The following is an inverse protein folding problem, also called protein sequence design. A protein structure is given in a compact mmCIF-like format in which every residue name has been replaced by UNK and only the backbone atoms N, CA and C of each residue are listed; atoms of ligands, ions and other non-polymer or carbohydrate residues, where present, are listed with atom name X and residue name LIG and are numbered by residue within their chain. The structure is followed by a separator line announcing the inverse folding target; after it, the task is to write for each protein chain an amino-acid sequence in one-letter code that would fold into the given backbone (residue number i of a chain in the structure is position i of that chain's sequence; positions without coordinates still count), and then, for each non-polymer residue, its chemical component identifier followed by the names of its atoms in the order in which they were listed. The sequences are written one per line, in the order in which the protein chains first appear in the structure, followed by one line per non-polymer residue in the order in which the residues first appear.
data_IF_875399077489
#
_entry.id   IF_875399077489
#
_cell.length_a   1.000
_cell.length_b   1.000
_cell.length_c   1.000
_cell.angle_alpha   90.00
_cell.angle_beta   90.00
_cell.angle_gamma   90.00
#
_symmetry.space_group_name_H-M   'P 1'
#
loop_
_entity.id
_entity.type
_entity.pdbx_description
1 polymer ?
#
# COMPACT_ATOMS: atom_id res chain seq x y z
N UNK A 1 5.41 9.43 64.39
CA UNK A 1 4.72 7.94 63.78
C UNK A 1 3.33 8.24 63.89
N UNK A 2 2.97 7.84 62.86
CA UNK A 2 1.07 7.95 62.21
C UNK A 2 0.53 6.97 61.98
N UNK A 3 0.06 6.22 63.33
CA UNK A 3 -0.96 5.39 63.28
C UNK A 3 -2.13 5.73 62.08
N UNK A 4 -1.73 4.97 61.08
CA UNK A 4 -2.57 4.75 59.88
C UNK A 4 -3.73 3.87 60.71
N UNK A 5 -5.17 4.49 60.64
CA UNK A 5 -5.85 3.43 60.70
C UNK A 5 -6.28 2.26 59.81
N UNK A 6 -6.48 0.79 60.65
CA UNK A 6 -6.58 -0.33 59.89
C UNK A 6 -7.57 -0.58 58.54
N UNK A 7 -8.42 0.51 58.76
CA UNK A 7 -9.52 0.65 57.81
C UNK A 7 -8.84 1.11 56.28
N UNK A 8 -7.83 2.32 56.55
CA UNK A 8 -7.75 2.76 55.11
C UNK A 8 -6.42 1.85 54.56
N UNK A 9 -5.66 0.68 55.38
CA UNK A 9 -5.24 0.04 54.66
C UNK A 9 -5.75 -0.79 54.06
N UNK A 10 -7.17 -1.57 54.51
CA UNK A 10 -7.44 -2.72 53.97
C UNK A 10 -8.45 -2.23 52.85
N UNK A 11 -8.68 -0.57 52.84
CA UNK A 11 -9.43 -0.09 51.78
C UNK A 11 -8.66 0.16 50.55
N UNK A 12 -7.41 0.60 50.74
CA UNK A 12 -6.62 0.38 49.58
C UNK A 12 -6.31 -0.62 48.95
N UNK A 13 -5.82 -1.79 49.82
CA UNK A 13 -5.57 -3.35 48.87
C UNK A 13 -6.88 -3.83 48.33
N UNK A 14 -8.52 -3.11 48.95
CA UNK A 14 -9.33 -3.75 48.48
C UNK A 14 -9.34 -2.99 46.85
N UNK A 15 -9.08 -1.90 46.85
CA UNK A 15 -9.05 -0.98 45.17
C UNK A 15 -7.88 -1.18 44.75
N UNK A 16 -7.00 -1.38 45.21
CA UNK A 16 -5.70 -2.53 44.10
C UNK A 16 -5.88 -3.33 43.46
N UNK A 17 -6.80 -4.70 44.15
CA UNK A 17 -6.75 -6.16 43.97
C UNK A 17 -8.18 -5.66 43.00
N UNK A 18 -9.31 -4.91 43.32
CA UNK A 18 -10.51 -4.51 42.19
C UNK A 18 -9.73 -4.43 40.61
N UNK A 19 -8.90 -2.98 40.72
CA UNK A 19 -8.58 -2.83 39.70
C UNK A 19 -7.31 -3.95 38.63
N UNK A 20 -6.89 -4.88 39.84
CA UNK A 20 -5.90 -5.97 39.06
C UNK A 20 -6.46 -6.54 38.26
N UNK A 21 -7.95 -7.03 38.86
CA UNK A 21 -9.15 -8.11 38.64
C UNK A 21 -9.50 -7.40 37.73
N UNK A 22 -10.00 -6.47 37.43
CA UNK A 22 -10.29 -5.51 36.19
C UNK A 22 -9.50 -5.38 34.98
N UNK A 23 -8.16 -5.24 35.21
CA UNK A 23 -7.36 -5.32 34.34
C UNK A 23 -7.20 -7.02 33.47
N UNK A 24 -7.01 -7.91 34.76
CA UNK A 24 -7.13 -8.89 33.99
C UNK A 24 -8.37 -9.48 33.19
N UNK A 25 -9.28 -9.30 33.67
CA UNK A 25 -10.60 -9.38 32.67
C UNK A 25 -10.62 -8.45 31.46
N UNK A 26 -9.94 -7.70 31.23
CA UNK A 26 -9.83 -7.07 30.13
C UNK A 26 -9.02 -7.57 29.31
N UNK A 27 -7.41 -7.88 29.78
CA UNK A 27 -7.11 -8.98 28.85
C UNK A 27 -7.31 -10.10 28.63
N UNK A 28 -8.18 -10.86 29.31
CA UNK A 28 -8.60 -11.99 29.01
C UNK A 28 -9.81 -11.86 27.71
N UNK A 29 -10.36 -10.63 27.87
CA UNK A 29 -11.50 -10.31 27.00
C UNK A 29 -11.07 -10.04 25.51
N UNK A 30 -9.91 -9.07 25.49
CA UNK A 30 -9.21 -8.88 24.30
C UNK A 30 -8.12 -10.30 23.66
N UNK A 31 -7.67 -11.12 24.36
CA UNK A 31 -7.08 -12.03 24.25
C UNK A 31 -8.17 -13.47 23.12
N UNK A 32 -9.05 -13.39 24.29
CA UNK A 32 -10.74 -14.11 23.70
C UNK A 32 -11.41 -13.78 22.18
N UNK A 33 -11.09 -12.21 22.03
CA UNK A 33 -11.61 -11.32 20.76
C UNK A 33 -10.78 -11.20 19.64
N UNK A 34 -9.15 -12.02 20.43
CA UNK A 34 -8.29 -11.72 19.00
C UNK A 34 -8.02 -13.38 18.65
N UNK A 35 -8.63 -14.40 19.68
CA UNK A 35 -8.52 -15.64 19.59
C UNK A 35 -9.87 -15.77 18.67
N UNK A 36 -11.41 -15.61 18.93
CA UNK A 36 -12.41 -15.57 18.03
C UNK A 36 -12.01 -15.21 16.63
N UNK A 37 -10.85 -13.57 16.31
CA UNK A 37 -11.12 -12.98 15.02
C UNK A 37 -9.95 -14.08 14.46
N UNK A 38 -8.93 -14.61 14.96
CA UNK A 38 -8.33 -15.45 13.93
C UNK A 38 -8.92 -16.99 13.76
N UNK A 39 -9.78 -17.77 14.75
CA UNK A 39 -10.70 -18.64 14.19
C UNK A 39 -11.33 -18.31 13.04
N UNK A 40 -12.25 -17.15 13.18
CA UNK A 40 -13.07 -16.76 11.67
C UNK A 40 -12.08 -16.45 10.74
N UNK A 41 -11.04 -15.86 10.61
CA UNK A 41 -10.10 -15.45 9.56
C UNK A 41 -9.60 -16.78 8.78
N UNK A 42 -9.59 -17.61 9.90
CA UNK A 42 -8.92 -18.63 9.08
C UNK A 42 -10.05 -19.48 8.80
N UNK A 43 -11.46 -19.79 9.01
CA UNK A 43 -12.46 -20.42 8.31
C UNK A 43 -12.62 -19.53 7.64
N UNK A 44 -13.05 -18.21 7.27
CA UNK A 44 -13.17 -17.67 6.14
C UNK A 44 -12.50 -17.37 4.58
N UNK A 45 -11.45 -17.99 4.70
CA UNK A 45 -9.80 -17.71 3.92
C UNK A 45 -9.68 -16.16 3.26
N UNK A 46 -10.99 -15.46 3.95
CA UNK A 46 -10.70 -13.86 3.89
C UNK A 46 -10.69 -13.19 5.49
N UNK A 47 -9.04 -13.05 5.16
CA UNK A 47 -8.78 -12.05 6.22
C UNK A 47 -9.91 -11.10 6.16
N UNK A 48 -10.43 -10.96 7.21
CA UNK A 48 -11.83 -9.95 7.92
C UNK A 48 -10.81 -8.76 8.16
N UNK A 49 -9.71 -9.05 8.34
CA UNK A 49 -8.69 -7.92 9.11
C UNK A 49 -7.95 -6.70 8.61
N UNK A 50 -8.61 -6.50 7.17
CA UNK A 50 -7.72 -5.56 6.61
C UNK A 50 -8.34 -3.92 7.45
N UNK A 51 -9.27 -3.77 7.82
CA UNK A 51 -10.01 -2.55 8.28
C UNK A 51 -10.00 -2.66 9.97
N UNK A 52 -9.77 -3.25 10.50
CA UNK A 52 -9.62 -3.27 11.82
C UNK A 52 -7.91 -3.25 11.87
N UNK A 53 -7.25 -4.17 11.67
CA UNK A 53 -5.65 -3.89 11.47
C UNK A 53 -5.06 -2.64 11.05
N UNK A 54 -5.34 -2.16 9.88
CA UNK A 54 -4.69 -0.91 8.68
C UNK A 54 -4.47 -0.08 10.35
N UNK A 55 -5.63 0.60 10.70
CA UNK A 55 -5.59 1.53 12.27
C UNK A 55 -4.70 1.51 13.01
N UNK A 56 -4.39 0.34 13.77
CA UNK A 56 -3.57 -0.79 14.35
C UNK A 56 -2.41 0.01 13.85
N UNK A 57 -1.82 -0.68 12.85
CA UNK A 57 -0.67 -0.70 11.89
C UNK A 57 -0.33 0.43 11.68
N UNK A 58 -1.12 1.52 11.00
CA UNK A 58 -0.44 2.66 10.81
C UNK A 58 -0.12 3.26 12.13
N UNK A 59 -0.81 3.29 13.45
CA UNK A 59 -0.73 4.17 14.32
C UNK A 59 1.04 3.56 14.84
N UNK A 60 1.20 2.05 14.68
CA UNK A 60 2.54 1.71 14.85
C UNK A 60 3.91 2.14 14.34
N UNK A 61 3.37 2.31 12.69
CA UNK A 61 3.89 3.19 11.96
C UNK A 61 4.36 4.55 12.54
N UNK A 62 3.80 5.09 13.14
CA UNK A 62 3.70 6.51 13.28
C UNK A 62 5.44 6.18 14.41
N UNK A 63 4.55 5.38 15.76
CA UNK A 63 5.33 5.15 16.50
C UNK A 63 6.93 4.84 16.45
N UNK A 64 7.00 3.69 15.45
CA UNK A 64 8.43 3.23 14.68
C UNK A 64 9.15 4.75 14.43
N UNK A 65 8.68 5.45 13.37
CA UNK A 65 9.15 6.89 12.86
C UNK A 65 9.68 7.49 13.79
N UNK A 66 8.71 7.94 14.63
CA UNK A 66 9.68 8.24 15.94
C UNK A 66 10.54 8.43 16.68
N UNK A 67 10.60 6.64 16.93
CA UNK A 67 11.50 5.98 17.55
C UNK A 67 12.92 6.33 16.89
N UNK A 68 13.00 6.02 15.45
CA UNK A 68 13.77 5.89 14.16
C UNK A 68 14.13 6.67 14.17
N UNK A 69 13.62 8.33 14.42
CA UNK A 69 14.09 9.65 13.95
C UNK A 69 14.84 10.35 15.05
N UNK A 70 14.41 9.25 16.49
CA UNK A 70 15.06 9.67 17.74
C UNK A 70 17.08 8.96 17.98
N UNK A 71 16.20 8.12 16.79
CA UNK A 71 18.13 7.31 17.58
C UNK A 71 18.74 7.58 16.10
N UNK A 72 18.42 8.18 14.94
CA UNK A 72 19.16 8.39 13.48
C UNK A 72 19.24 7.03 12.42
N UNK A 73 18.32 6.38 12.59
CA UNK A 73 18.19 4.87 12.06
C UNK A 73 17.52 5.36 10.42
N UNK A 74 17.89 4.99 9.54
CA UNK A 74 17.23 4.88 8.04
C UNK A 74 15.70 4.37 8.16
N UNK A 75 14.58 5.58 7.53
CA UNK A 75 13.37 4.94 7.33
C UNK A 75 13.10 3.96 6.45
N UNK A 76 14.00 3.75 5.39
CA UNK A 76 13.55 3.41 3.78
C UNK A 76 13.16 1.83 4.06
N UNK A 77 14.11 0.78 5.01
CA UNK A 77 13.50 -0.70 5.23
C UNK A 77 12.22 -0.78 5.94
N UNK A 78 11.95 0.58 6.50
CA UNK A 78 10.54 0.61 7.22
C UNK A 78 9.21 0.70 6.08
N UNK A 79 9.58 1.42 5.25
CA UNK A 79 8.78 2.09 4.33
C UNK A 79 8.31 0.80 3.34
N UNK A 80 10.00 0.33 3.05
CA UNK A 80 9.29 -1.24 2.26
C UNK A 80 8.96 -1.85 2.92
N UNK A 81 8.84 -2.36 3.87
CA UNK A 81 7.89 -3.18 4.49
C UNK A 81 6.84 -3.16 4.68
N UNK A 82 6.70 -1.72 5.14
CA UNK A 82 4.70 -1.08 4.93
C UNK A 82 4.14 -1.33 3.26
N UNK A 83 5.17 -1.43 2.49
CA UNK A 83 4.63 -0.81 1.17
C UNK A 83 4.37 -2.74 0.75
N UNK A 84 5.60 -3.25 0.82
CA UNK A 84 5.19 -5.06 0.27
C UNK A 84 3.87 -5.61 1.27
N UNK A 85 3.80 -5.12 2.78
CA UNK A 85 2.54 -5.36 3.44
C UNK A 85 1.06 -5.06 3.10
N UNK A 86 1.47 -3.91 2.36
CA UNK A 86 0.49 -3.28 2.00
C UNK A 86 -0.30 -4.26 0.43
N UNK A 87 0.74 -4.37 -0.01
CA UNK A 87 0.63 -5.02 -0.98
C UNK A 87 -0.02 -6.31 -1.46
N UNK A 88 0.59 -6.96 -0.30
CA UNK A 88 0.20 -8.81 0.22
C UNK A 88 -1.31 -8.85 0.68
N UNK A 89 -1.26 -7.51 1.64
CA UNK A 89 -2.95 -7.59 2.18
C UNK A 89 -4.04 -7.09 0.90
N UNK A 90 -3.45 -6.28 -0.31
CA UNK A 90 -4.36 -5.53 -1.31
C UNK A 90 -4.27 -6.77 -2.27
N UNK A 91 -3.37 -8.02 -2.74
CA UNK A 91 -3.43 -8.21 -3.61
C UNK A 91 -4.84 -9.38 -4.00
N UNK A 92 -5.16 -10.38 -3.16
CA UNK A 92 -6.51 -10.79 -3.44
C UNK A 92 -7.81 -9.78 -3.72
N UNK A 93 -7.58 -8.65 -3.34
CA UNK A 93 -8.81 -8.01 -3.77
C UNK A 93 -8.76 -7.57 -4.88
N UNK A 94 -7.81 -6.76 -5.00
CA UNK A 94 -6.71 -6.13 -6.33
C UNK A 94 -7.59 -7.22 -7.74
N UNK A 95 -7.07 -8.66 -7.95
CA UNK A 95 -7.19 -9.67 -8.34
C UNK A 95 -8.99 -9.54 -8.40
N UNK A 96 -9.53 -9.87 -7.68
CA UNK A 96 -11.29 -9.71 -8.09
C UNK A 96 -11.74 -8.51 -8.30
N UNK A 97 -11.25 -7.35 -8.72
CA UNK A 97 -11.71 -6.32 -9.41
C UNK A 97 -11.50 -6.32 -10.78
N UNK A 98 -12.36 -6.35 -11.81
CA UNK A 98 -11.94 -6.14 -13.52
C UNK A 98 -10.99 -4.93 -13.83
N UNK A 99 -9.90 -5.41 -14.65
CA UNK A 99 -9.09 -4.56 -15.27
C UNK A 99 -9.60 -3.17 -15.62
N UNK A 100 -11.00 -3.43 -16.43
CA UNK A 100 -11.81 -2.36 -16.46
C UNK A 100 -11.97 -0.91 -15.76
N UNK A 101 -11.86 -1.70 -14.18
CA UNK A 101 -12.17 -0.51 -13.74
C UNK A 101 -10.66 -0.25 -12.30
N UNK A 102 -9.57 -0.66 -13.12
CA UNK A 102 -8.15 -0.43 -12.72
C UNK A 102 -7.64 0.81 -13.44
N UNK A 103 -6.73 1.08 -12.59
CA UNK A 103 -6.13 2.53 -13.15
C UNK A 103 -4.31 2.35 -12.83
N UNK A 104 -3.63 2.63 -13.74
CA UNK A 104 -2.22 2.70 -13.08
C UNK A 104 -1.76 3.99 -13.79
N UNK A 105 -0.90 4.33 -12.51
CA UNK A 105 -0.15 5.92 -12.69
C UNK A 105 0.97 5.18 -12.34
N UNK A 106 1.89 6.12 -13.48
CA UNK A 106 3.48 5.85 -13.48
C UNK A 106 4.09 7.18 -13.26
N UNK A 107 4.77 7.24 -12.73
CA UNK A 107 5.88 8.63 -12.40
C UNK A 107 6.30 9.70 -13.51
N UNK A 108 6.40 10.68 -13.76
CA UNK A 108 6.91 11.11 -14.57
C UNK A 108 8.41 11.10 -15.04
N UNK A 109 9.44 10.59 -13.80
CA UNK A 109 10.50 10.45 -13.97
C UNK A 109 10.82 9.26 -14.42
N UNK A 110 10.39 8.27 -15.32
CA UNK A 110 10.41 7.55 -15.93
C UNK A 110 10.99 7.70 -17.25
N UNK A 111 10.40 9.41 -17.77
CA UNK A 111 11.20 9.64 -19.15
C UNK A 111 12.53 9.99 -19.48
N UNK A 112 12.84 10.21 -20.50
CA UNK A 112 14.12 10.90 -20.84
C UNK A 112 14.23 12.26 -20.30
N UNK A 113 14.88 13.10 -20.37
CA UNK A 113 14.90 14.58 -20.26
C UNK A 113 14.50 15.11 -21.65
N UNK A 114 14.32 14.80 -22.89
CA UNK A 114 14.48 15.21 -24.04
C UNK A 114 12.81 14.29 -24.39
N UNK A 115 12.03 14.11 -23.85
CA UNK A 115 10.78 13.51 -24.10
C UNK A 115 9.60 14.81 -24.46
N UNK A 116 9.37 14.55 -25.59
CA UNK A 116 8.23 15.97 -26.11
C UNK A 116 7.23 15.31 -25.94
N UNK A 117 6.38 15.00 -24.87
CA UNK A 117 5.22 14.68 -24.19
C UNK A 117 4.68 16.41 -23.71
N UNK A 118 3.45 16.50 -24.12
CA UNK A 118 2.83 17.77 -23.36
C UNK A 118 2.30 17.02 -22.12
N UNK A 119 1.86 18.72 -21.01
CA UNK A 119 1.08 18.02 -20.20
C UNK A 119 -0.41 18.72 -20.38
N UNK A 120 -1.45 17.32 -20.49
CA UNK A 120 -2.75 17.79 -20.14
C UNK A 120 -3.53 17.81 -19.32
N UNK A 121 -4.85 18.34 -18.99
CA UNK A 121 -5.22 18.28 -17.35
C UNK A 121 -5.75 16.16 -17.27
N UNK A 122 -5.03 15.56 -18.27
CA UNK A 122 -5.31 14.28 -17.63
C UNK A 122 -3.95 13.45 -17.40
N UNK A 123 -2.80 14.40 -17.72
CA UNK A 123 -1.47 13.98 -17.08
C UNK A 123 -0.72 14.44 -18.42
N UNK A 124 0.55 13.51 -18.50
CA UNK A 124 1.59 13.59 -19.84
C UNK A 124 1.01 12.89 -20.63
N UNK A 125 0.84 13.39 -21.61
CA UNK A 125 0.85 12.58 -22.95
C UNK A 125 1.87 11.82 -23.75
N UNK A 126 2.04 10.92 -23.52
CA UNK A 126 3.31 10.03 -23.72
C UNK A 126 2.61 10.27 -26.07
N UNK A 127 3.63 10.70 -26.85
CA UNK A 127 3.74 10.52 -28.10
C UNK A 127 4.70 9.43 -28.67
N UNK A 128 4.91 8.30 -28.12
CA UNK A 128 5.43 7.58 -28.24
C UNK A 128 6.90 7.56 -29.16
N UNK A 129 7.75 8.85 -28.19
CA UNK A 129 8.93 8.62 -29.19
C UNK A 129 10.15 8.00 -28.74
N UNK A 130 9.93 6.92 -28.31
CA UNK A 130 11.08 5.87 -28.09
C UNK A 130 12.43 6.18 -27.47
N UNK A 131 11.99 7.43 -27.33
CA UNK A 131 13.45 7.96 -26.27
C UNK A 131 13.63 7.22 -24.52
N UNK A 132 12.13 6.33 -24.37
CA UNK A 132 12.36 5.64 -22.90
C UNK A 132 11.59 4.93 -23.07
N UNK A 133 11.28 4.01 -22.18
CA UNK A 133 10.87 2.62 -22.21
C UNK A 133 9.11 2.77 -21.33
N UNK A 134 8.84 4.15 -20.99
CA UNK A 134 7.20 3.67 -20.99
C UNK A 134 6.47 3.81 -22.10
N UNK A 135 7.04 4.54 -23.34
CA UNK A 135 5.57 4.33 -24.28
C UNK A 135 5.18 2.96 -24.88
N UNK A 136 6.55 1.98 -24.40
CA UNK A 136 6.38 0.03 -24.77
C UNK A 136 5.84 -0.12 -23.83
N UNK A 137 5.81 0.55 -22.81
CA UNK A 137 4.96 -0.30 -21.64
C UNK A 137 3.33 0.58 -21.40
N UNK A 138 3.34 1.22 -21.80
CA UNK A 138 1.64 2.05 -22.34
C UNK A 138 0.69 1.10 -23.04
N UNK A 139 1.96 0.78 -24.02
CA UNK A 139 1.21 -0.48 -25.36
C UNK A 139 0.64 -1.37 -24.81
N UNK A 140 1.50 -2.22 -23.59
CA UNK A 140 1.26 -3.25 -23.06
C UNK A 140 0.11 -3.18 -21.90
N UNK A 141 0.33 -2.27 -21.16
CA UNK A 141 -0.61 -2.16 -20.09
C UNK A 141 -2.19 -1.59 -21.08
N UNK A 142 -2.21 -1.02 -22.07
CA UNK A 142 -2.89 -0.42 -22.80
C UNK A 142 -3.59 -1.50 -22.95
N UNK A 143 -2.87 -2.72 -23.76
CA UNK A 143 -2.85 -3.94 -24.19
C UNK A 143 -4.07 -5.27 -23.16
N UNK A 144 -3.51 -4.80 -21.79
CA UNK A 144 -4.48 -5.54 -21.18
C UNK A 144 -5.62 -5.14 -20.49
N UNK A 145 -6.03 -4.00 -21.53
CA UNK A 145 -7.32 -3.01 -21.07
C UNK A 145 -7.17 -2.22 -19.95
N UNK A 146 -5.94 -1.64 -19.32
CA UNK A 146 -5.62 -1.11 -18.46
C UNK A 146 -6.08 0.89 -18.89
N UNK A 147 -6.19 1.79 -17.71
CA UNK A 147 -6.40 3.15 -18.32
C UNK A 147 -5.07 3.48 -17.60
N UNK A 148 -4.02 3.85 -18.31
CA UNK A 148 -2.60 4.51 -17.75
C UNK A 148 -2.37 5.89 -17.63
N UNK A 149 -1.96 6.41 -16.97
CA UNK A 149 -1.72 7.68 -16.75
C UNK A 149 -0.01 8.21 -16.44
N UNK A 150 0.65 8.94 -17.06
CA UNK A 150 1.94 9.81 -16.38
C UNK A 150 1.26 10.43 -16.14
N UNK A 151 1.66 10.80 -14.61
CA UNK A 151 1.43 11.82 -13.39
C UNK A 151 3.19 12.75 -13.34
N UNK A 152 2.56 14.06 -13.29
CA UNK A 152 3.87 14.37 -12.49
C UNK A 152 3.60 15.22 -11.15
N UNK A 153 2.97 14.47 -10.45
CA UNK A 153 2.58 14.56 -8.92
C UNK A 153 1.10 13.99 -8.33
N UNK A 154 1.01 14.03 -7.23
CA UNK A 154 0.33 13.18 -6.15
C UNK A 154 -1.30 14.01 -6.56
N UNK A 155 -1.54 15.19 -6.55
CA UNK A 155 -2.31 16.20 -6.64
C UNK A 155 -3.08 15.41 -7.94
N UNK A 156 -2.58 15.31 -9.45
CA UNK A 156 -3.04 14.60 -10.50
C UNK A 156 -4.03 13.52 -10.22
N UNK A 157 -3.31 12.35 -9.37
CA UNK A 157 -3.87 11.50 -9.24
C UNK A 157 -5.14 11.59 -8.69
N UNK A 158 -5.45 12.64 -7.69
CA UNK A 158 -6.83 12.84 -7.05
C UNK A 158 -7.71 13.10 -7.57
N UNK A 159 -7.16 13.89 -8.91
CA UNK A 159 -8.33 14.62 -10.13
C UNK A 159 -8.55 13.09 -10.95
N UNK A 160 -7.30 12.55 -11.42
CA UNK A 160 -8.25 11.31 -12.43
C UNK A 160 -8.59 10.52 -10.98
N UNK A 161 -8.43 9.95 -10.44
CA UNK A 161 -9.33 9.05 -9.57
C UNK A 161 -10.67 9.84 -8.63
N UNK A 162 -10.81 10.92 -8.99
CA UNK A 162 -12.01 11.90 -9.01
C UNK A 162 -12.97 11.56 -10.22
N UNK A 163 -12.26 12.01 -11.17
CA UNK A 163 -12.73 11.89 -12.62
C UNK A 163 -13.18 10.22 -12.70
N UNK A 164 -12.35 9.53 -13.13
CA UNK A 164 -12.72 7.94 -13.48
C UNK A 164 -13.25 6.89 -12.65
N UNK A 165 -13.09 7.30 -10.94
CA UNK A 165 -13.62 6.54 -10.37
C UNK A 165 -13.22 5.05 -10.05
N UNK A 166 -11.89 4.80 -10.41
CA UNK A 166 -11.41 3.34 -10.27
C UNK A 166 -11.46 2.87 -8.87
N UNK A 167 -11.74 1.79 -9.08
CA UNK A 167 -11.79 0.19 -7.46
C UNK A 167 -10.45 -0.09 -7.07
N UNK A 168 -10.04 -0.28 -7.89
CA UNK A 168 -8.22 -0.57 -7.99
C UNK A 168 -7.24 0.68 -8.61
N UNK A 169 -5.99 0.23 -8.39
CA UNK A 169 -4.76 1.24 -8.91
C UNK A 169 -3.83 0.18 -8.61
N UNK A 170 -2.73 1.00 -9.69
CA UNK A 170 -1.45 0.54 -9.27
C UNK A 170 -0.58 1.78 -9.30
N UNK A 171 0.43 1.84 -8.42
CA UNK A 171 1.35 3.40 -8.57
C UNK A 171 2.44 2.81 -8.59
N UNK A 172 3.30 3.58 -9.80
CA UNK A 172 4.52 3.09 -9.61
C UNK A 172 5.43 4.37 -9.63
N UNK A 173 6.64 4.14 -8.43
CA UNK A 173 7.28 5.65 -8.03
C UNK A 173 8.36 5.11 -7.38
N UNK A 174 9.46 6.26 -6.78
CA UNK A 174 9.70 6.01 -5.80
C UNK A 174 9.19 5.50 -4.20
N UNK A 175 10.28 5.20 -3.33
CA UNK A 175 9.36 3.97 -2.18
C UNK A 175 8.30 5.27 -1.27
N UNK A 176 8.86 6.39 -1.00
CA UNK A 176 8.14 7.04 -0.50
C UNK A 176 6.89 7.51 -1.25
N UNK A 177 6.66 8.04 -2.90
CA UNK A 177 5.30 8.18 -3.26
C UNK A 177 4.70 7.19 -3.42
N UNK A 178 5.03 5.82 -3.47
CA UNK A 178 4.28 4.80 -3.72
C UNK A 178 3.76 4.37 -1.67
N UNK A 179 4.22 4.53 -1.13
CA UNK A 179 3.49 4.72 0.38
C UNK A 179 2.94 6.01 0.42
N UNK A 180 3.36 6.67 0.47
CA UNK A 180 1.93 8.08 0.27
C UNK A 180 0.77 7.87 -0.71
N UNK A 181 1.12 7.46 -2.10
CA UNK A 181 0.04 6.75 -3.09
C UNK A 181 -0.99 5.66 -2.45
N UNK A 182 -0.49 4.63 -1.70
CA UNK A 182 -1.36 3.53 -1.05
C UNK A 182 -2.01 3.92 0.00
N UNK A 183 -1.60 5.05 0.65
CA UNK A 183 -2.19 5.11 2.00
C UNK A 183 -3.36 6.59 1.48
N UNK A 184 -3.07 7.48 0.82
CA UNK A 184 -4.32 7.47 -0.46
C UNK A 184 -5.32 7.00 -0.50
N UNK A 185 -5.16 6.01 -1.56
CA UNK A 185 -5.97 4.80 -2.31
C UNK A 185 -6.92 4.16 -0.94
N UNK A 186 -6.15 4.00 -0.08
CA UNK A 186 -7.13 3.72 1.25
C UNK A 186 -7.47 4.63 1.43
N UNK A 187 -7.51 5.52 2.15
CA UNK A 187 -8.20 6.80 2.67
C UNK A 187 -9.46 7.04 1.92
N UNK A 188 -9.47 6.85 0.53
CA UNK A 188 -10.58 6.71 -0.66
C UNK A 188 -11.15 5.86 -0.96
N UNK A 189 -10.94 4.60 -0.09
CA UNK A 189 -11.53 3.25 -0.36
C UNK A 189 -11.37 2.49 -1.32
N UNK A 190 -10.14 2.81 -2.08
CA UNK A 190 -9.69 2.09 -3.32
C UNK A 190 -8.35 0.93 -2.97
N UNK A 191 -8.79 0.18 -3.56
CA UNK A 191 -7.55 -0.79 -3.49
C UNK A 191 -5.83 -0.69 -4.15
N UNK A 192 -5.50 -0.35 -3.91
CA UNK A 192 -3.83 0.30 -4.07
C UNK A 192 -3.01 -0.80 -4.08
N UNK A 193 -1.98 -0.81 -5.12
CA UNK A 193 -0.82 -1.89 -5.19
C UNK A 193 0.07 -1.07 -5.50
N UNK A 194 1.49 -0.65 -5.11
CA UNK A 194 2.99 -0.13 -5.49
C UNK A 194 3.82 -1.22 -5.68
N UNK A 195 4.49 -0.40 -6.91
CA UNK A 195 5.65 -0.71 -7.62
C UNK A 195 6.44 0.04 -7.28
N UNK A 196 7.92 -0.21 -6.33
CA UNK A 196 8.93 0.84 -6.32
C UNK A 196 9.87 0.73 -7.30
N UNK A 197 10.74 1.64 -7.91
CA UNK A 197 11.97 1.80 -8.99
C UNK A 197 12.60 1.08 -8.21
N UNK A 198 13.59 0.93 -8.92
CA UNK A 198 15.24 0.68 -8.66
C UNK A 198 16.13 1.39 -8.51
N UNK A 199 15.51 2.68 -8.49
CA UNK A 199 16.71 3.35 -7.99
C UNK A 199 15.76 4.96 -7.68
N UNK A 200 15.93 5.48 -6.64
CA UNK A 200 15.41 6.83 -6.63
C UNK A 200 16.06 8.27 -6.88
N UNK A 201 15.47 8.84 -7.85
CA UNK A 201 15.74 9.85 -9.21
C UNK A 201 15.04 10.70 -9.54
N UNK A 202 15.12 11.90 -9.63
CA UNK A 202 14.24 12.96 -10.18
C UNK A 202 14.02 13.24 -11.84
N UNK A 203 15.33 12.10 -12.19
CA UNK A 203 14.76 12.43 -13.87
C UNK A 203 15.54 10.90 -14.34
N UNK A 204 15.30 10.39 -15.43
CA UNK A 204 15.65 9.08 -15.80
C UNK A 204 15.64 7.67 -14.70
N UNK A 205 14.84 7.70 -14.20
CA UNK A 205 14.68 6.43 -12.72
C UNK A 205 14.83 5.30 -13.69
N UNK A 206 14.80 4.04 -13.14
CA UNK A 206 14.71 2.74 -13.52
C UNK A 206 13.44 2.00 -12.98
N UNK A 207 12.76 1.44 -13.33
CA UNK A 207 11.75 1.00 -13.18
C UNK A 207 12.01 -0.93 -14.07
N UNK A 208 11.65 -1.74 -12.11
CA UNK A 208 11.47 -3.09 -13.41
C UNK A 208 10.09 -3.21 -14.09
N UNK A 209 10.59 -3.45 -14.96
CA UNK A 209 8.85 -3.43 -16.00
C UNK A 209 7.99 -5.09 -15.87
N UNK A 210 9.27 -5.97 -16.05
CA UNK A 210 8.84 -7.59 -14.93
C UNK A 210 8.04 -7.33 -13.78
N UNK A 211 8.19 -6.74 -12.66
CA UNK A 211 7.22 -6.61 -11.89
C UNK A 211 5.98 -5.66 -11.86
N UNK A 212 6.41 -4.32 -12.68
CA UNK A 212 4.97 -3.77 -12.80
C UNK A 212 3.93 -4.77 -13.99
N UNK A 213 4.59 -5.18 -14.79
CA UNK A 213 3.47 -6.28 -15.83
C UNK A 213 2.85 -7.39 -14.49
N UNK A 214 4.14 -8.70 -13.94
CA UNK A 214 3.37 -9.35 -13.05
C UNK A 214 2.59 -9.10 -12.31
N UNK A 215 2.46 -8.08 -11.40
CA UNK A 215 1.63 -6.68 -10.70
C UNK A 215 -0.13 -6.77 -11.68
N UNK A 216 0.47 -5.99 -12.62
CA UNK A 216 -0.96 -6.05 -13.86
C UNK A 216 -2.09 -6.99 -14.40
N UNK A 217 -0.74 -8.03 -14.19
CA UNK A 217 -1.74 -9.76 -14.84
C UNK A 217 -1.99 -10.34 -13.73
N UNK A 218 -2.09 -9.86 -12.05
CA UNK A 218 -3.29 -10.38 -11.05
C UNK A 218 -4.45 -9.96 -11.60
N UNK A 219 -4.97 -11.71 -11.48
CA UNK A 219 -6.55 -12.31 -11.49
C UNK A 219 -6.91 -11.87 -12.98
N UNK A 220 -5.89 -11.69 -13.95
CA UNK A 220 -6.45 -11.77 -15.47
C UNK A 220 -6.40 -13.13 -15.85
N UNK A 221 -7.12 -13.78 -16.72
CA UNK A 221 -6.79 -15.11 -17.76
C UNK A 221 -5.62 -15.06 -17.98
N UNK A 222 -4.63 -16.36 -17.80
CA UNK A 222 -3.76 -16.74 -18.99
C UNK A 222 -3.62 -16.38 -20.35
N UNK A 223 -4.56 -16.44 -20.90
CA UNK A 223 -4.99 -16.14 -22.47
C UNK A 223 -4.77 -14.85 -22.85
N UNK A 224 -4.48 -14.12 -21.75
CA UNK A 224 -4.53 -12.52 -22.21
C UNK A 224 -3.05 -12.22 -22.08
N UNK A 225 -2.24 -13.06 -21.76
CA UNK A 225 -0.46 -12.86 -21.65
C UNK A 225 -0.30 -13.44 -22.92
N UNK A 226 0.32 -12.84 -24.17
CA UNK A 226 0.72 -12.64 -25.75
C UNK A 226 2.22 -14.19 -25.01
N UNK A 227 2.36 -14.86 -25.30
CA UNK A 227 3.64 -16.14 -25.54
C UNK A 227 4.73 -15.33 -25.87
N UNK A 228 4.58 -13.77 -26.13
CA UNK A 228 5.91 -13.31 -26.72
C UNK A 228 6.64 -12.41 -25.11
N UNK A 229 5.72 -12.44 -24.75
CA UNK A 229 6.68 -11.81 -23.43
C UNK A 229 7.15 -12.70 -22.68
N UNK A 230 8.82 -12.67 -22.95
CA UNK A 230 9.70 -13.11 -22.12
C UNK A 230 10.34 -12.54 -21.21
N UNK A 231 8.98 -13.17 -20.11
CA UNK A 231 9.28 -12.82 -18.52
C UNK A 231 10.63 -13.77 -18.23
N UNK A 232 11.51 -13.13 -17.45
CA UNK A 232 12.71 -14.28 -17.37
C UNK A 232 12.35 -14.93 -15.88
N UNK A 233 12.80 -16.40 -16.43
CA UNK A 233 11.80 -17.49 -15.24
C UNK A 233 12.79 -16.90 -14.27
N UNK A 234 12.57 -16.60 -12.76
CA UNK A 234 13.03 -17.03 -11.77
C UNK A 234 14.15 -18.34 -11.39
N UNK A 235 14.64 -18.16 -11.28
CA UNK A 235 15.45 -18.75 -10.79
C UNK A 235 16.09 -18.88 -8.90
#
# INVERSE_FOLDING_TARGET
MIPLSDGTVTSLLALVGMVALLLIALVLLVAAVLFVLTLASIRSGRLYFPRLLRPGLTALEGLMRAIFKAVGLGEEEMLAFFVKLGNTMNARAFAEIPVKERAIFLPQCLRSAECPADLTPEGLRCKRCNRCSVGEAIGVLEGYGYRVFIVPGSTLIKRMVKKYRPRALIGVGCLSEVKEGLEMADRLGIVGLGVVTLRDGCVETLVDWPSVYETALLGLPTSTVSEDLHLPAKE
#
